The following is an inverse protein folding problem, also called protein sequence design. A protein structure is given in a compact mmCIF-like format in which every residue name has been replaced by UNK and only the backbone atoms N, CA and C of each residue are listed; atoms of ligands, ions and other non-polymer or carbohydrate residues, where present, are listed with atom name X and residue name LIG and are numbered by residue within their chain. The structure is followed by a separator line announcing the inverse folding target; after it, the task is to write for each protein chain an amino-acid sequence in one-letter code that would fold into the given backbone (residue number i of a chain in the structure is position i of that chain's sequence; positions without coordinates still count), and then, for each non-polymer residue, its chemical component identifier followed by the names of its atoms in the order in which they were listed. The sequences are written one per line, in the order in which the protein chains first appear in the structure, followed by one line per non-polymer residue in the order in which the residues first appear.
data_IF_337342086480
#
_entry.id   IF_337342086480
#
_cell.length_a   1.000
_cell.length_b   1.000
_cell.length_c   1.000
_cell.angle_alpha   90.00
_cell.angle_beta   90.00
_cell.angle_gamma   90.00
#
_symmetry.space_group_name_H-M   'P 1'
#
loop_
_entity.id
_entity.type
_entity.pdbx_description
1 polymer ?
#
# COMPACT_ATOMS: atom_id res chain seq x y z
N UNK A 1 -2.43 16.48 -14.03
CA UNK A 1 -3.77 17.00 -13.91
C UNK A 1 -4.72 16.17 -14.44
N UNK A 2 -5.84 16.02 -13.67
CA UNK A 2 -7.04 15.30 -14.05
C UNK A 2 -8.04 16.10 -14.47
N UNK A 3 -8.88 15.66 -15.33
CA UNK A 3 -10.07 16.43 -15.81
C UNK A 3 -11.28 15.44 -16.54
N UNK A 4 -12.31 16.00 -16.06
CA UNK A 4 -13.38 15.32 -16.15
C UNK A 4 -14.04 15.77 -17.95
N UNK A 5 -14.06 14.11 -18.95
CA UNK A 5 -14.24 14.53 -19.88
C UNK A 5 -15.79 14.15 -20.80
N UNK A 6 -16.15 13.66 -21.85
CA UNK A 6 -17.19 13.21 -22.63
C UNK A 6 -16.36 12.81 -23.61
N UNK A 7 -16.74 11.27 -23.65
CA UNK A 7 -16.27 10.31 -25.05
C UNK A 7 -17.44 10.44 -25.38
N UNK A 8 -17.09 10.04 -27.21
CA UNK A 8 -18.14 10.52 -28.34
C UNK A 8 -19.14 8.90 -28.01
N UNK A 9 -20.25 9.77 -27.73
CA UNK A 9 -21.49 8.24 -27.02
C UNK A 9 -21.59 9.11 -24.91
N UNK A 10 -21.51 10.22 -24.75
CA UNK A 10 -22.05 10.54 -24.04
C UNK A 10 -21.17 10.06 -22.43
N UNK A 11 -20.37 9.01 -22.45
CA UNK A 11 -19.84 8.51 -20.80
C UNK A 11 -19.01 9.38 -20.43
N UNK A 12 -18.79 9.78 -19.09
CA UNK A 12 -18.21 10.55 -18.34
C UNK A 12 -16.80 10.10 -18.07
N UNK A 13 -15.64 10.30 -18.71
CA UNK A 13 -14.18 9.83 -18.04
C UNK A 13 -13.61 10.80 -17.24
N UNK A 14 -12.40 10.58 -16.76
CA UNK A 14 -11.43 11.17 -16.07
C UNK A 14 -10.05 10.84 -16.88
N UNK A 15 -9.94 11.40 -17.07
CA UNK A 15 -8.80 11.36 -18.24
C UNK A 15 -7.37 11.94 -17.29
N UNK A 16 -6.07 11.44 -17.21
CA UNK A 16 -5.45 12.13 -15.98
C UNK A 16 -4.09 12.30 -17.17
N UNK A 17 -3.29 13.60 -17.38
CA UNK A 17 -2.80 14.07 -18.45
C UNK A 17 -1.58 14.31 -17.71
N UNK A 18 -0.03 13.91 -17.96
CA UNK A 18 0.86 14.23 -17.53
C UNK A 18 1.80 15.53 -17.85
N UNK A 19 2.25 16.23 -17.12
CA UNK A 19 2.43 17.57 -16.94
C UNK A 19 3.99 17.55 -18.28
N UNK A 20 3.81 18.62 -19.19
CA UNK A 20 5.08 18.37 -20.24
C UNK A 20 6.01 18.63 -19.63
N UNK A 21 7.07 17.95 -20.31
CA UNK A 21 8.32 18.07 -20.10
C UNK A 21 8.98 17.34 -18.44
N UNK A 22 7.69 16.58 -18.11
CA UNK A 22 8.30 15.97 -16.84
C UNK A 22 9.08 15.20 -16.47
N UNK A 23 8.97 14.33 -17.58
CA UNK A 23 10.00 13.21 -17.52
C UNK A 23 12.13 13.85 -17.46
N UNK A 24 11.97 14.95 -18.63
CA UNK A 24 12.68 15.70 -18.71
C UNK A 24 13.71 16.33 -17.31
N UNK A 25 12.49 16.72 -16.87
CA UNK A 25 12.63 17.46 -15.18
C UNK A 25 12.97 16.03 -14.38
N UNK A 26 12.82 15.01 -14.21
CA UNK A 26 13.09 13.80 -13.62
C UNK A 26 14.60 13.39 -13.47
N UNK A 27 14.98 13.43 -15.02
CA UNK A 27 16.16 13.35 -15.75
C UNK A 27 17.63 13.90 -14.81
N UNK A 28 17.26 15.16 -15.48
CA UNK A 28 17.96 16.12 -15.09
C UNK A 28 18.05 16.52 -13.14
N UNK A 29 17.28 15.70 -12.48
CA UNK A 29 17.03 16.64 -10.81
C UNK A 29 17.61 15.18 -10.31
N UNK A 30 17.48 13.93 -11.38
CA UNK A 30 17.70 12.33 -10.70
C UNK A 30 19.50 12.86 -10.66
N UNK A 31 20.04 13.20 -11.93
CA UNK A 31 21.43 13.40 -12.20
C UNK A 31 21.88 14.72 -10.89
N UNK A 32 20.95 15.04 -10.92
CA UNK A 32 21.83 16.04 -9.83
C UNK A 32 21.85 15.15 -7.78
N UNK A 33 21.08 14.85 -7.95
CA UNK A 33 21.10 14.33 -6.96
C UNK A 33 21.72 12.94 -6.71
N UNK A 34 22.05 12.23 -7.99
CA UNK A 34 23.02 10.93 -8.17
C UNK A 34 24.49 11.61 -7.64
N UNK A 35 24.82 12.81 -8.21
CA UNK A 35 26.33 13.60 -7.87
C UNK A 35 26.30 13.86 -5.82
N UNK A 36 25.41 14.50 -5.42
CA UNK A 36 25.20 14.92 -4.35
C UNK A 36 25.24 13.46 -3.57
N UNK A 37 24.69 12.11 -3.59
CA UNK A 37 24.47 10.99 -3.32
C UNK A 37 25.64 10.19 -3.09
N UNK A 38 26.67 10.37 -4.36
CA UNK A 38 28.10 9.82 -4.45
C UNK A 38 28.94 10.63 -3.27
N UNK A 39 28.66 11.95 -3.01
CA UNK A 39 29.52 12.88 -2.11
C UNK A 39 28.79 12.26 -0.91
N UNK A 40 27.55 12.09 -0.33
CA UNK A 40 27.65 12.06 0.82
C UNK A 40 27.96 10.65 1.62
N UNK A 41 27.92 9.32 0.27
CA UNK A 41 28.40 8.09 0.47
C UNK A 41 29.73 8.09 0.63
N UNK A 42 30.74 8.66 0.21
CA UNK A 42 31.88 9.64 0.52
C UNK A 42 32.34 10.24 1.78
N UNK A 43 31.38 10.77 2.26
CA UNK A 43 31.12 11.37 3.33
C UNK A 43 31.11 11.21 4.47
N UNK A 44 29.98 10.49 4.60
CA UNK A 44 29.46 9.81 5.64
C UNK A 44 30.10 8.87 6.63
N UNK A 45 30.46 9.65 7.96
CA UNK A 45 31.60 9.05 8.89
C UNK A 45 30.53 7.68 9.16
N UNK A 46 31.16 6.39 9.34
CA UNK A 46 30.67 5.37 10.06
C UNK A 46 30.68 5.30 11.28
N UNK A 47 29.62 6.58 12.16
CA UNK A 47 30.50 6.35 13.49
C UNK A 47 29.14 5.92 14.11
N UNK A 48 28.42 5.77 13.78
CA UNK A 48 26.55 5.00 14.24
C UNK A 48 26.45 3.38 14.10
N UNK A 49 27.54 2.62 13.67
CA UNK A 49 27.51 1.39 12.57
C UNK A 49 26.20 1.14 11.80
N UNK A 50 25.77 1.72 11.65
CA UNK A 50 24.41 1.45 10.42
C UNK A 50 25.28 1.53 8.75
N UNK A 51 25.22 0.49 8.37
CA UNK A 51 25.98 0.62 6.99
C UNK A 51 24.70 1.19 6.14
N UNK A 52 24.99 2.68 5.76
CA UNK A 52 23.73 2.96 5.18
C UNK A 52 24.38 2.92 3.62
N UNK A 53 23.70 2.43 2.77
CA UNK A 53 24.32 2.46 1.62
C UNK A 53 23.21 3.25 0.47
N UNK A 54 24.27 4.59 0.96
CA UNK A 54 23.08 6.18 -0.16
C UNK A 54 22.75 5.65 -1.71
N UNK A 55 23.69 4.72 -2.24
CA UNK A 55 23.57 4.71 -3.80
C UNK A 55 22.55 3.91 -3.96
N UNK A 56 22.59 2.83 -3.02
CA UNK A 56 21.28 1.75 -3.66
C UNK A 56 19.78 2.19 -2.85
N UNK A 57 19.85 2.91 -1.92
CA UNK A 57 18.33 4.02 -1.60
C UNK A 57 18.30 5.33 -2.63
N UNK A 58 19.41 5.97 -3.26
CA UNK A 58 18.63 6.62 -4.15
C UNK A 58 18.18 5.51 -5.56
N UNK A 59 18.77 4.67 -5.78
CA UNK A 59 18.39 3.99 -6.82
C UNK A 59 16.86 3.29 -6.89
N UNK A 60 16.59 2.67 -6.01
CA UNK A 60 15.27 1.97 -5.14
C UNK A 60 14.24 3.42 -5.76
N UNK A 61 14.42 4.71 -4.99
CA UNK A 61 14.09 5.96 -4.85
C UNK A 61 13.63 6.55 -6.76
N UNK A 62 14.69 6.57 -7.55
CA UNK A 62 14.77 6.75 -8.77
C UNK A 62 13.96 5.96 -9.16
N UNK A 63 13.80 4.50 -9.15
CA UNK A 63 13.15 3.31 -10.05
C UNK A 63 11.34 3.58 -9.74
N UNK A 64 11.43 4.23 -8.31
CA UNK A 64 9.80 4.15 -7.75
C UNK A 64 9.52 5.80 -8.65
N UNK A 65 10.05 6.86 -8.84
CA UNK A 65 9.84 7.91 -9.26
C UNK A 65 9.29 7.50 -11.03
N UNK A 66 10.10 6.75 -11.78
CA UNK A 66 10.13 6.33 -12.96
C UNK A 66 8.59 5.52 -13.14
N UNK A 67 8.47 4.97 -12.22
CA UNK A 67 6.98 4.39 -12.17
C UNK A 67 5.69 4.96 -12.10
N UNK A 68 5.93 5.83 -11.33
CA UNK A 68 4.85 7.15 -11.20
C UNK A 68 4.45 7.80 -12.08
N UNK A 69 5.47 8.17 -13.02
CA UNK A 69 5.08 8.96 -14.68
C UNK A 69 4.61 8.01 -15.47
N UNK A 70 4.85 6.63 -15.72
CA UNK A 70 4.41 5.79 -16.48
C UNK A 70 3.12 5.08 -16.48
N UNK A 71 1.83 5.90 -17.20
CA UNK A 71 0.64 5.69 -17.11
C UNK A 71 0.40 4.25 -17.68
N UNK A 72 1.12 3.80 -18.48
CA UNK A 72 0.77 2.48 -18.97
C UNK A 72 1.05 1.35 -17.83
N UNK A 73 1.92 1.78 -17.21
CA UNK A 73 1.99 0.71 -15.95
C UNK A 73 1.07 0.75 -14.82
N UNK A 74 0.31 1.90 -14.68
CA UNK A 74 -0.17 2.70 -13.78
C UNK A 74 -2.45 1.90 -14.43
N UNK A 75 -2.04 2.18 -15.53
CA UNK A 75 -3.28 1.44 -16.67
C UNK A 75 -3.31 -0.52 -16.34
N UNK A 76 -2.04 -0.73 -16.21
CA UNK A 76 -1.85 -2.21 -15.94
C UNK A 76 -2.08 -2.81 -14.42
N UNK A 77 -1.69 -1.58 -13.49
CA UNK A 77 -1.63 -1.80 -12.36
C UNK A 77 -3.21 -1.63 -11.75
N UNK A 78 -3.92 -0.85 -12.24
CA UNK A 78 -5.25 -0.53 -12.02
C UNK A 78 -6.27 -2.19 -12.87
N UNK A 79 -5.71 -2.47 -13.39
CA UNK A 79 -6.47 -3.87 -13.95
C UNK A 79 -6.26 -5.10 -13.06
N UNK A 80 -4.90 -5.38 -12.76
CA UNK A 80 -4.61 -6.30 -11.76
C UNK A 80 -5.10 -5.69 -10.66
N UNK A 81 -5.49 -4.79 -10.21
CA UNK A 81 -5.66 -4.65 -8.82
C UNK A 81 -7.11 -4.63 -8.90
N UNK A 82 -8.00 -4.44 -9.99
CA UNK A 82 -9.30 -4.70 -10.15
C UNK A 82 -9.92 -6.33 -10.26
N UNK A 83 -8.90 -6.68 -10.92
CA UNK A 83 -8.69 -8.29 -10.86
C UNK A 83 -8.57 -9.43 -9.45
N UNK A 84 -7.68 -8.53 -8.70
CA UNK A 84 -7.69 -9.38 -7.32
C UNK A 84 -8.76 -8.57 -6.45
N UNK A 85 -9.49 -8.25 -6.61
CA UNK A 85 -10.67 -7.74 -5.52
C UNK A 85 -12.13 -8.02 -6.84
N UNK A 86 -11.80 -8.49 -7.45
CA UNK A 86 -13.14 -9.38 -8.28
C UNK A 86 -14.11 -9.52 -7.35
N UNK A 87 -14.06 -10.85 -6.32
CA UNK A 87 -14.80 -11.23 -5.19
C UNK A 87 -15.28 -10.33 -4.17
N UNK A 88 -15.01 -9.18 -3.98
CA UNK A 88 -15.42 -7.65 -3.19
C UNK A 88 -15.88 -6.70 -3.93
N UNK A 89 -17.26 -7.02 -3.60
CA UNK A 89 -18.20 -6.01 -3.93
C UNK A 89 -18.04 -4.74 -3.79
N UNK A 90 -17.44 -4.42 -2.39
CA UNK A 90 -17.85 -3.27 -1.92
C UNK A 90 -15.78 -2.28 -2.34
N UNK A 91 -15.42 -3.05 -2.95
CA UNK A 91 -13.92 -2.20 -3.55
C UNK A 91 -14.70 -2.03 -5.12
N UNK A 92 -14.34 -0.66 -5.36
CA UNK A 92 -14.37 -0.35 -7.17
C UNK A 92 -13.25 0.21 -7.58
N UNK A 93 -12.96 -0.32 -8.91
CA UNK A 93 -11.45 0.24 -9.48
C UNK A 93 -12.25 0.78 -10.88
N UNK A 94 -12.16 1.92 -11.19
CA UNK A 94 -12.32 2.59 -12.77
C UNK A 94 -12.16 1.38 -13.27
N UNK A 95 -12.83 1.91 -14.66
CA UNK A 95 -12.31 1.09 -16.25
C UNK A 95 -11.27 1.42 -16.62
N UNK A 96 -10.59 0.90 -17.25
CA UNK A 96 -9.43 1.62 -18.25
C UNK A 96 -9.75 1.69 -19.61
N UNK A 97 -10.16 2.60 -20.25
CA UNK A 97 -10.29 3.06 -21.75
C UNK A 97 -8.92 2.85 -22.54
N UNK A 98 -8.45 1.40 -22.62
CA UNK A 98 -6.96 1.43 -23.43
C UNK A 98 -6.67 2.23 -24.73
N UNK A 99 -7.92 2.53 -25.32
CA UNK A 99 -7.71 2.94 -26.66
C UNK A 99 -7.37 4.60 -26.82
N UNK A 100 -7.86 4.53 -25.61
CA UNK A 100 -7.66 6.34 -24.99
C UNK A 100 -6.80 6.38 -24.10
N UNK A 101 -5.57 5.34 -23.78
CA UNK A 101 -4.30 5.61 -22.92
C UNK A 101 -3.51 5.34 -23.75
N UNK A 102 -1.89 6.46 -23.22
CA UNK A 102 -0.81 6.17 -23.50
C UNK A 102 0.05 6.65 -22.67
N UNK A 103 1.48 6.39 -22.79
CA UNK A 103 2.64 6.73 -22.06
C UNK A 103 2.69 8.38 -21.14
N UNK A 104 1.56 9.21 -21.65
CA UNK A 104 1.24 10.72 -21.10
C UNK A 104 0.12 10.83 -20.38
N UNK A 105 -1.03 9.85 -20.93
CA UNK A 105 -2.39 9.99 -20.29
C UNK A 105 -2.88 8.41 -20.02
N UNK A 106 -3.66 8.67 -19.09
CA UNK A 106 -4.79 7.41 -19.01
C UNK A 106 -5.45 7.89 -18.55
N UNK A 107 -7.30 7.00 -19.32
CA UNK A 107 -8.21 7.48 -19.63
C UNK A 107 -8.94 6.19 -18.75
N UNK A 108 -10.08 6.79 -17.61
CA UNK A 108 -10.58 5.80 -16.83
C UNK A 108 -11.95 6.37 -16.57
N UNK A 109 -12.74 5.29 -16.22
CA UNK A 109 -14.20 5.72 -15.76
C UNK A 109 -14.26 7.08 -14.87
N UNK A 110 -15.19 7.46 -15.51
CA UNK A 110 -15.46 8.48 -13.75
C UNK A 110 -16.28 7.99 -13.13
N UNK A 111 -15.66 7.85 -11.60
CA UNK A 111 -16.64 6.94 -10.53
C UNK A 111 -16.63 8.19 -9.90
N UNK A 112 -18.11 9.07 -9.33
CA UNK A 112 -18.15 10.18 -8.26
C UNK A 112 -17.96 9.35 -7.07
N UNK A 113 -17.04 10.23 -6.20
CA UNK A 113 -17.01 9.81 -4.66
C UNK A 113 -16.95 10.59 -3.96
N UNK A 114 -16.66 10.62 -2.61
CA UNK A 114 -16.75 11.36 -1.62
C UNK A 114 -15.35 10.89 -1.30
N UNK A 115 -14.31 12.13 -0.76
CA UNK A 115 -12.66 11.84 -0.34
C UNK A 115 -13.05 11.50 1.33
N UNK A 116 -12.36 9.87 1.78
CA UNK A 116 -12.37 9.56 2.71
C UNK A 116 -12.31 9.69 3.96
N UNK A 117 -11.87 11.80 3.74
CA UNK A 117 -11.10 12.20 5.02
C UNK A 117 -12.05 13.49 4.90
N UNK A 118 -13.39 13.61 3.79
CA UNK A 118 -14.31 14.19 4.07
C UNK A 118 -15.86 13.68 4.93
N UNK A 119 -15.04 14.35 6.45
CA UNK A 119 -16.09 13.48 7.68
C UNK A 119 -17.47 14.05 7.76
N UNK A 120 -17.95 15.26 7.14
CA UNK A 120 -18.85 15.77 7.39
C UNK A 120 -19.87 15.14 5.98
N UNK A 121 -19.32 14.93 4.99
CA UNK A 121 -20.35 14.78 3.45
C UNK A 121 -20.46 13.38 3.78
N UNK A 122 -19.38 12.14 4.60
CA UNK A 122 -19.96 11.21 4.65
C UNK A 122 -20.81 10.52 5.81
N UNK A 123 -21.08 11.28 6.80
CA UNK A 123 -21.96 11.73 7.40
C UNK A 123 -23.57 12.46 7.24
N UNK A 124 -23.22 13.41 6.65
CA UNK A 124 -24.16 13.66 5.33
C UNK A 124 -25.24 12.72 4.35
N UNK A 125 -24.31 11.82 4.20
CA UNK A 125 -24.78 10.65 3.20
C UNK A 125 -25.18 9.49 3.74
N UNK A 126 -24.87 9.19 4.94
CA UNK A 126 -25.38 8.40 5.79
C UNK A 126 -24.44 6.87 5.84
N UNK A 127 -23.11 7.05 5.46
CA UNK A 127 -22.45 6.15 5.43
C UNK A 127 -21.85 6.04 6.94
N UNK A 128 -21.85 4.55 6.91
CA UNK A 128 -21.09 4.51 8.04
C UNK A 128 -19.63 4.11 8.38
N UNK A 129 -18.93 5.37 9.08
CA UNK A 129 -17.80 5.25 9.24
C UNK A 129 -17.13 4.04 9.79
N UNK A 130 -17.44 3.29 11.07
CA UNK A 130 -16.95 2.24 11.59
C UNK A 130 -17.10 1.29 10.13
N UNK A 131 -18.32 0.82 9.12
CA UNK A 131 -17.85 0.31 8.46
C UNK A 131 -16.58 0.47 7.25
N UNK A 132 -16.88 1.91 7.36
CA UNK A 132 -15.86 1.89 5.92
C UNK A 132 -14.44 1.80 6.81
N UNK A 133 -13.76 2.26 8.09
CA UNK A 133 -12.71 2.07 8.29
C UNK A 133 -12.03 0.96 8.22
N UNK A 134 -13.28 -0.70 9.10
CA UNK A 134 -13.28 -1.63 8.89
C UNK A 134 -12.62 -2.45 7.21
N UNK A 135 -13.56 -2.28 6.22
CA UNK A 135 -13.30 -2.24 5.05
C UNK A 135 -11.58 -1.86 4.95
N UNK A 136 -11.81 -0.65 4.79
CA UNK A 136 -10.32 0.00 4.45
C UNK A 136 -8.85 -1.23 4.96
N UNK A 137 -9.18 -0.78 6.33
CA UNK A 137 -8.41 -1.91 6.98
C UNK A 137 -7.84 -3.30 6.54
N UNK A 138 -9.74 -4.08 6.04
CA UNK A 138 -9.41 -5.19 5.29
C UNK A 138 -9.08 -5.41 4.39
N UNK A 139 -9.13 -4.04 3.19
CA UNK A 139 -8.59 -4.11 1.70
C UNK A 139 -7.08 -3.80 2.12
N UNK A 140 -6.46 -3.05 2.80
CA UNK A 140 -5.03 -3.14 3.04
C UNK A 140 -4.73 -4.21 3.39
N UNK A 141 -4.72 -4.93 4.54
CA UNK A 141 -4.77 -6.50 4.93
C UNK A 141 -4.68 -7.33 3.68
N UNK A 142 -5.51 -7.34 2.77
CA UNK A 142 -5.68 -8.62 1.99
C UNK A 142 -5.02 -7.86 0.84
N UNK A 143 -4.62 -6.70 0.82
CA UNK A 143 -3.80 -6.48 -0.58
C UNK A 143 -1.87 -6.84 0.23
N UNK A 144 -1.86 -7.42 1.46
CA UNK A 144 0.13 -7.17 1.87
C UNK A 144 -0.18 -8.72 2.10
N UNK A 145 -1.50 -9.48 2.28
CA UNK A 145 -1.62 -10.54 2.85
C UNK A 145 -2.10 -11.83 1.63
N UNK A 146 -2.92 -11.58 1.23
CA UNK A 146 -3.54 -12.66 0.20
C UNK A 146 -2.82 -12.29 -1.14
N UNK A 147 -2.85 -11.02 -1.87
CA UNK A 147 -1.98 -10.56 -3.22
C UNK A 147 -0.65 -10.35 -3.54
N UNK A 148 -0.43 -9.99 -1.93
CA UNK A 148 1.11 -10.00 -2.17
C UNK A 148 1.37 -8.66 -3.17
N UNK A 149 0.21 -7.84 -3.69
CA UNK A 149 0.15 -6.76 -4.33
C UNK A 149 -0.67 -5.75 -4.01
N UNK A 150 0.71 -4.27 -3.79
CA UNK A 150 -0.36 -3.48 -2.38
C UNK A 150 0.17 -2.12 -3.33
N UNK A 151 -0.61 -1.18 -2.36
CA UNK A 151 -0.47 0.32 -3.35
C UNK A 151 0.51 0.77 -2.00
N UNK A 152 1.66 1.40 -2.47
CA UNK A 152 2.81 2.16 -1.90
C UNK A 152 2.72 3.19 -0.99
N UNK A 153 1.31 3.99 -1.33
CA UNK A 153 1.00 5.66 -1.08
C UNK A 153 -0.35 5.46 -0.73
N UNK A 154 -1.00 5.12 0.41
CA UNK A 154 -2.23 4.79 1.21
C UNK A 154 -2.70 6.47 1.85
N UNK A 155 -2.47 7.37 0.92
CA UNK A 155 -2.56 8.80 1.09
C UNK A 155 -4.86 9.25 0.69
N UNK A 156 -5.42 9.81 1.60
CA UNK A 156 -6.43 9.41 1.77
C UNK A 156 -7.09 10.34 0.44
N UNK A 157 -6.23 11.14 -0.25
CA UNK A 157 -6.23 11.80 -1.53
C UNK A 157 -6.58 10.53 -2.91
N UNK A 158 -6.50 9.51 -2.63
CA UNK A 158 -5.82 8.28 -3.52
C UNK A 158 -7.74 7.26 -3.53
N UNK A 159 -8.07 7.76 -2.02
CA UNK A 159 -9.11 6.86 -2.34
C UNK A 159 -10.35 7.45 -1.75
N UNK A 160 -11.94 7.30 -2.24
CA UNK A 160 -13.06 7.55 -1.33
C UNK A 160 -13.99 6.69 -1.53
N UNK A 161 -15.03 7.13 -1.44
CA UNK A 161 -16.44 6.44 -0.67
C UNK A 161 -17.08 7.18 -1.20
N UNK A 162 -18.40 5.79 -1.56
CA UNK A 162 -19.99 6.10 -2.13
C UNK A 162 -20.82 5.30 -1.16
N UNK A 163 -22.17 5.25 -1.36
CA UNK A 163 -23.43 5.09 -0.39
C UNK A 163 -23.63 3.51 -0.91
N UNK A 164 -23.15 3.00 -2.16
CA UNK A 164 -23.37 1.56 -3.01
C UNK A 164 -23.05 0.62 -1.56
N UNK A 165 -23.37 -0.31 -1.59
CA UNK A 165 -22.93 -1.90 -0.75
C UNK A 165 -23.14 -1.39 1.12
N UNK A 166 -23.53 -0.18 1.64
CA UNK A 166 -23.40 0.31 2.56
C UNK A 166 -21.89 1.01 3.04
N UNK A 167 -21.13 1.50 1.81
CA UNK A 167 -20.35 2.55 1.71
C UNK A 167 -19.13 1.75 1.41
N UNK A 168 -19.18 1.97 0.19
CA UNK A 168 -17.85 1.54 -1.12
C UNK A 168 -16.77 2.03 -1.26
N UNK A 169 -15.63 1.45 -0.97
CA UNK A 169 -14.51 1.90 -1.20
C UNK A 169 -14.14 2.32 -2.94
N UNK A 170 -13.78 3.51 -3.04
CA UNK A 170 -13.32 3.57 -4.92
C UNK A 170 -11.34 3.86 -4.76
N UNK A 171 -10.66 3.43 -5.53
CA UNK A 171 -9.56 3.42 -5.39
C UNK A 171 -8.67 4.18 -6.67
N UNK A 172 -8.45 5.10 -6.92
CA UNK A 172 -8.34 6.11 -8.39
C UNK A 172 -6.67 6.05 -8.48
N UNK A 173 -5.57 6.25 -8.05
CA UNK A 173 -4.42 6.25 -7.98
C UNK A 173 -3.42 4.71 -8.07
N UNK A 174 -2.91 4.17 -9.24
CA UNK A 174 -2.16 3.12 -9.11
C UNK A 174 -0.79 2.88 -9.85
N UNK A 175 -0.09 4.40 -9.58
CA UNK A 175 0.82 4.30 -9.85
C UNK A 175 2.60 4.21 -9.36
N UNK A 176 1.98 4.05 -7.55
CA UNK A 176 2.87 3.97 -6.69
C UNK A 176 2.48 2.12 -6.40
N UNK A 177 2.44 1.27 -7.10
CA UNK A 177 2.30 -0.25 -6.95
C UNK A 177 3.64 -1.21 -6.88
N UNK A 178 3.72 -1.80 -5.38
CA UNK A 178 4.48 -2.90 -5.69
C UNK A 178 4.09 -4.19 -4.56
N UNK A 179 5.23 -5.06 -5.10
CA UNK A 179 4.80 -6.53 -4.61
C UNK A 179 5.50 -7.34 -3.92
N UNK A 180 5.23 -7.95 -3.46
CA UNK A 180 6.39 -8.43 -2.18
C UNK A 180 6.95 -10.08 -3.11
N UNK A 181 8.32 -10.07 -2.53
CA UNK A 181 8.50 -11.61 -2.90
C UNK A 181 7.77 -12.73 -2.25
N UNK A 182 7.35 -14.06 -3.00
CA UNK A 182 6.90 -15.16 -2.43
C UNK A 182 7.18 -15.43 -0.82
N UNK A 183 8.47 -15.17 -0.49
CA UNK A 183 8.98 -15.48 1.30
C UNK A 183 8.60 -14.40 2.05
N UNK A 184 8.69 -13.09 1.41
CA UNK A 184 8.70 -11.89 2.24
C UNK A 184 6.69 -12.10 2.62
N UNK A 185 6.14 -12.46 1.51
CA UNK A 185 4.79 -12.19 1.80
C UNK A 185 4.36 -13.48 3.08
N UNK A 186 4.67 -14.77 2.83
CA UNK A 186 4.49 -15.39 3.88
C UNK A 186 4.74 -15.34 5.40
N UNK A 187 6.72 -14.75 5.54
CA UNK A 187 6.35 -14.84 6.07
C UNK A 187 5.93 -13.38 7.07
N UNK A 188 5.61 -12.55 6.29
CA UNK A 188 4.55 -11.35 7.15
C UNK A 188 3.33 -11.68 6.94
N UNK A 189 2.40 -13.06 6.82
CA UNK A 189 1.73 -13.56 7.33
C UNK A 189 1.94 -14.54 8.64
N UNK A 190 3.03 -15.31 8.49
CA UNK A 190 3.83 -15.43 9.97
C UNK A 190 3.58 -14.75 10.67
N UNK A 191 4.37 -13.61 10.61
CA UNK A 191 4.49 -12.58 11.42
C UNK A 191 3.53 -12.42 12.07
N UNK A 192 2.57 -11.75 11.51
CA UNK A 192 1.18 -11.38 12.11
C UNK A 192 0.41 -12.81 13.35
N UNK A 193 0.58 -13.67 12.45
CA UNK A 193 -0.55 -15.08 13.16
C UNK A 193 0.80 -14.98 14.91
N UNK A 194 1.83 -15.19 14.15
CA UNK A 194 2.87 -15.62 15.55
C UNK A 194 2.70 -13.96 16.98
N UNK A 195 2.65 -12.80 15.87
CA UNK A 195 2.70 -11.70 16.77
C UNK A 195 0.73 -12.01 17.99
N UNK A 196 -0.17 -12.49 16.95
CA UNK A 196 -1.19 -12.49 17.63
C UNK A 196 -1.34 -13.73 18.85
N UNK A 197 -0.26 -15.12 18.73
CA UNK A 197 -0.51 -16.08 19.02
C UNK A 197 0.67 -15.89 20.67
N UNK A 198 1.17 -14.93 20.33
CA UNK A 198 2.08 -14.33 21.26
C UNK A 198 3.45 -15.02 21.58
N UNK A 199 3.57 -15.83 20.93
CA UNK A 199 5.06 -16.55 20.14
C UNK A 199 6.35 -15.70 19.49
N UNK A 200 7.17 -15.47 20.93
CA UNK A 200 8.20 -15.09 20.03
C UNK A 200 9.40 -15.25 19.20
N UNK A 201 9.15 -17.01 19.06
CA UNK A 201 9.92 -17.75 18.46
C UNK A 201 9.95 -17.91 17.06
N UNK A 202 8.46 -17.60 16.64
CA UNK A 202 7.79 -17.93 15.77
C UNK A 202 8.19 -16.20 14.96
N UNK A 203 7.92 -15.33 15.84
CA UNK A 203 8.24 -13.99 15.18
C UNK A 203 9.72 -13.91 14.80
N UNK A 204 10.37 -14.54 15.57
CA UNK A 204 11.98 -15.06 15.09
C UNK A 204 11.92 -15.55 13.68
N UNK A 205 11.60 -16.44 13.59
CA UNK A 205 10.98 -17.41 12.47
C UNK A 205 10.61 -16.73 11.44
N UNK A 206 9.99 -15.99 11.22
CA UNK A 206 9.07 -15.29 9.89
C UNK A 206 10.05 -14.04 9.77
N UNK A 207 10.49 -13.43 10.58
CA UNK A 207 11.48 -12.61 10.43
C UNK A 207 12.87 -13.30 9.69
N UNK A 208 13.36 -14.32 9.49
CA UNK A 208 14.30 -15.05 8.98
C UNK A 208 13.49 -15.24 7.59
N UNK A 209 12.30 -15.67 7.45
CA UNK A 209 11.63 -16.06 6.16
C UNK A 209 11.82 -14.83 5.17
N UNK A 210 11.43 -13.42 6.22
CA UNK A 210 11.44 -12.74 5.58
C UNK A 210 12.76 -11.70 4.73
N UNK A 211 14.08 -12.27 5.60
CA UNK A 211 15.38 -11.96 4.93
C UNK A 211 15.63 -10.79 5.48
N UNK A 212 14.81 -10.07 6.88
CA UNK A 212 15.12 -9.29 7.79
C UNK A 212 16.20 -9.59 8.93
N UNK A 213 15.96 -10.52 9.07
CA UNK A 213 17.40 -11.38 9.97
C UNK A 213 17.96 -12.48 9.30
N UNK A 214 19.21 -12.58 9.35
CA UNK A 214 20.39 -13.52 9.20
C UNK A 214 19.78 -14.72 9.84
N UNK A 215 20.02 -15.83 9.20
CA UNK A 215 19.87 -17.49 9.93
C UNK A 215 20.45 -17.60 11.07
N UNK A 216 21.97 -17.05 10.96
CA UNK A 216 23.19 -16.84 11.89
C UNK A 216 22.89 -15.97 13.19
N UNK A 217 21.65 -15.36 13.12
CA UNK A 217 21.88 -13.75 14.33
C UNK A 217 21.52 -14.68 15.56
N UNK A 218 21.51 -13.86 16.50
CA UNK A 218 21.63 -14.09 17.96
C UNK A 218 20.42 -14.05 18.21
N UNK A 219 19.86 -15.09 18.21
CA UNK A 219 18.27 -15.68 18.09
C UNK A 219 17.89 -15.24 19.90
N UNK A 220 18.85 -15.72 20.56
CA UNK A 220 18.14 -15.32 21.85
C UNK A 220 17.82 -14.08 22.42
N UNK A 221 18.60 -13.03 22.26
CA UNK A 221 18.53 -11.46 21.99
C UNK A 221 17.53 -11.18 21.40
N UNK A 222 17.42 -11.76 20.39
CA UNK A 222 15.74 -11.48 19.37
C UNK A 222 14.92 -11.43 19.71
N UNK A 223 14.30 -12.95 20.45
CA UNK A 223 13.17 -13.26 21.28
C UNK A 223 13.18 -13.01 22.48
N UNK A 224 14.19 -12.33 23.27
CA UNK A 224 13.88 -11.41 23.94
C UNK A 224 13.76 -10.05 23.67
N UNK A 225 13.98 -9.31 22.62
CA UNK A 225 13.69 -8.30 22.22
C UNK A 225 12.13 -8.17 21.56
N UNK A 226 11.49 -9.07 20.90
CA UNK A 226 10.42 -10.14 20.79
C UNK A 226 9.24 -9.89 21.61
N UNK A 227 9.70 -10.51 23.10
CA UNK A 227 9.32 -10.82 23.96
C UNK A 227 8.37 -9.48 24.35
N UNK A 228 9.64 -8.61 24.80
CA UNK A 228 9.21 -7.37 25.39
C UNK A 228 7.88 -6.57 24.26
N UNK A 229 8.23 -6.30 22.94
CA UNK A 229 7.51 -5.71 22.39
C UNK A 229 5.81 -6.62 22.00
N UNK A 230 5.78 -7.56 22.22
CA UNK A 230 4.58 -8.93 22.19
C UNK A 230 3.95 -8.34 23.76
N UNK A 231 4.66 -8.17 24.73
CA UNK A 231 3.93 -7.98 25.88
C UNK A 231 3.86 -6.39 26.02
N UNK A 232 4.51 -5.35 25.52
CA UNK A 232 3.59 -4.22 25.42
C UNK A 232 2.47 -4.33 24.20
N UNK A 233 2.94 -4.39 23.27
CA UNK A 233 1.68 -4.97 22.31
C UNK A 233 0.38 -5.72 22.83
N UNK A 234 0.17 -6.38 23.72
CA UNK A 234 -0.77 -7.02 24.14
C UNK A 234 -1.18 -6.29 25.41
N UNK A 235 -0.55 -5.82 26.03
CA UNK A 235 -1.00 -4.98 26.97
C UNK A 235 -2.09 -4.01 26.81
N UNK A 236 -1.36 -2.77 25.21
CA UNK A 236 -2.21 -1.97 24.89
C UNK A 236 -3.39 -2.49 23.95
N UNK A 237 -3.68 -3.29 23.55
CA UNK A 237 -4.66 -4.19 22.89
C UNK A 237 -6.01 -4.33 24.31
N UNK A 238 -5.44 -4.80 25.29
CA UNK A 238 -6.01 -5.07 26.92
C UNK A 238 -6.63 -3.77 27.17
N UNK A 239 -5.65 -3.13 27.37
CA UNK A 239 -6.08 -1.46 27.95
C UNK A 239 -6.90 -0.39 26.81
N UNK A 240 -7.22 -1.14 25.21
CA UNK A 240 -8.22 -0.26 24.83
C UNK A 240 -9.45 -0.91 24.28
N UNK A 241 -9.96 -2.06 25.29
CA UNK A 241 -11.05 -2.64 24.98
C UNK A 241 -12.04 -3.71 25.47
N UNK A 242 -12.75 -3.47 25.58
CA UNK A 242 -13.59 -4.84 26.09
C UNK A 242 -13.99 -6.03 25.05
N UNK A 243 -13.04 -7.03 25.32
CA UNK A 243 -13.00 -8.47 24.88
C UNK A 243 -13.37 -8.52 23.57
N UNK A 244 -14.01 -7.61 22.18
CA UNK A 244 -14.73 -7.81 21.46
C UNK A 244 -13.67 -8.19 20.25
N UNK A 245 -12.14 -7.05 20.16
CA UNK A 245 -11.49 -7.65 19.13
C UNK A 245 -10.74 -9.26 18.86
N UNK A 246 -10.88 -10.16 19.60
CA UNK A 246 -10.57 -11.58 19.54
C UNK A 246 -11.33 -12.04 18.73
N UNK A 247 -13.06 -11.97 18.61
CA UNK A 247 -13.89 -12.66 17.91
C UNK A 247 -14.04 -11.84 16.43
N UNK A 248 -13.02 -10.76 16.34
CA UNK A 248 -13.08 -10.37 14.98
C UNK A 248 -12.25 -10.56 14.24
N UNK A 249 -10.79 -10.59 15.04
CA UNK A 249 -9.49 -11.16 14.17
C UNK A 249 -9.25 -12.76 13.79
N UNK A 250 -10.31 -13.40 14.63
CA UNK A 250 -10.62 -15.07 14.53
C UNK A 250 -11.29 -14.78 13.26
N UNK A 251 -12.40 -14.06 12.71
CA UNK A 251 -12.76 -13.96 11.27
C UNK A 251 -12.24 -13.51 10.32
N UNK A 252 -10.89 -12.34 10.40
CA UNK A 252 -10.09 -11.95 9.85
C UNK A 252 -9.32 -13.33 9.39
N UNK A 253 -8.60 -13.87 9.79
CA UNK A 253 -8.00 -15.17 10.19
C UNK A 253 -8.40 -15.81 9.27
N UNK A 254 -9.59 -16.56 9.01
CA UNK A 254 -10.41 -17.42 8.21
C UNK A 254 -10.33 -16.80 7.13
N UNK A 255 -10.62 -15.30 6.56
CA UNK A 255 -10.38 -14.87 5.29
C UNK A 255 -9.34 -14.88 4.60
N UNK A 256 -7.76 -14.34 5.71
CA UNK A 256 -6.74 -14.92 5.22
C UNK A 256 -6.33 -15.87 4.49
N UNK A 257 -7.01 -16.91 4.99
CA UNK A 257 -6.39 -18.34 4.83
C UNK A 257 -6.90 -19.23 3.71
N UNK A 258 -8.37 -18.94 3.30
CA UNK A 258 -9.14 -19.23 2.16
C UNK A 258 -8.80 -18.27 0.59
#
# INVERSE_FOLDING_TARGET
QVHLAKIKGGEQVAVKVQRAGLKALFDQDLKNLKLLVKVLDKLDPKFDGADRDWVSIYEESAKLLYKEIDYINEAENAIRFKENFQDTPWVKVPDVYWNMTSERVVTMEFVPGVKINNLDEIDRRGIDRKLLAKRSAEAYLTQLCRHGFFHCDPHPGNVACDEQDGGRLIFYDFGMMDEFKPNVRSGLVNLIFSTYENDPRAVCDALVEMGILKAGSDRISVEKIARSFLGEFTNTLNQGQDGKWTSELTKVQKALLL
#
